data_IF_721208054573
#
_entry.id   IF_721208054573
#
_cell.length_a   1.000
_cell.length_b   1.000
_cell.length_c   1.000
_cell.angle_alpha   90.00
_cell.angle_beta   90.00
_cell.angle_gamma   90.00
#
_symmetry.space_group_name_H-M   'P 1'
#
loop_
_entity.id
_entity.type
_entity.pdbx_description
1 polymer ?
#
# COMPACT_ATOMS: atom_id res chain seq x y z
N UNK A 1 0.77 24.05 16.05
CA UNK A 1 0.58 25.41 16.33
C UNK A 1 1.82 26.19 16.76
N UNK A 2 1.93 27.29 16.92
CA UNK A 2 2.98 28.40 17.23
C UNK A 2 2.55 28.60 18.80
N UNK A 3 1.29 28.34 19.24
CA UNK A 3 1.15 28.34 20.82
C UNK A 3 0.54 27.18 21.45
N UNK A 4 1.41 27.30 22.79
CA UNK A 4 1.22 25.76 23.49
C UNK A 4 -0.18 25.93 24.09
N UNK A 5 -0.97 26.97 24.19
CA UNK A 5 -2.31 26.84 24.58
C UNK A 5 -3.64 26.37 24.37
N UNK A 6 -3.36 26.16 22.75
CA UNK A 6 -4.27 25.34 21.62
C UNK A 6 -3.93 23.83 21.93
N UNK A 7 -3.39 23.29 22.74
CA UNK A 7 -3.16 22.04 22.77
C UNK A 7 -4.27 20.85 23.03
N UNK A 8 -4.65 20.08 22.23
CA UNK A 8 -5.48 19.03 22.03
C UNK A 8 -5.48 18.03 22.33
N UNK A 9 -5.57 17.06 23.13
CA UNK A 9 -5.00 15.43 22.85
C UNK A 9 -6.30 14.76 22.60
N UNK A 10 -6.27 13.84 22.01
CA UNK A 10 -7.17 12.65 21.70
C UNK A 10 -6.42 11.64 21.78
N UNK A 11 -7.45 10.15 22.23
CA UNK A 11 -6.56 9.13 22.39
C UNK A 11 -7.63 8.05 21.85
N UNK A 12 -6.81 7.11 21.18
CA UNK A 12 -7.49 5.82 20.45
C UNK A 12 -8.10 4.79 21.55
N UNK A 13 -9.09 4.11 21.09
CA UNK A 13 -9.54 3.45 22.24
C UNK A 13 -8.32 2.07 21.87
N UNK A 14 -7.91 1.24 22.76
CA UNK A 14 -6.99 -0.02 22.90
C UNK A 14 -7.97 -0.92 22.07
N UNK A 15 -7.26 -1.79 20.88
CA UNK A 15 -7.55 -3.09 20.01
C UNK A 15 -7.08 -2.43 18.78
N UNK A 16 -7.02 -3.59 18.28
CA UNK A 16 -6.46 -3.63 16.43
C UNK A 16 -7.62 -4.45 15.50
N UNK A 17 -8.50 -3.48 15.34
CA UNK A 17 -9.65 -3.76 14.43
C UNK A 17 -9.30 -5.03 13.55
N UNK A 18 -8.06 -5.51 13.37
CA UNK A 18 -7.23 -6.51 12.03
C UNK A 18 -6.26 -7.71 13.48
N UNK A 19 -6.69 -7.52 14.25
CA UNK A 19 -6.23 -8.42 15.30
C UNK A 19 -4.61 -9.21 14.70
N UNK A 20 -3.51 -7.82 14.55
CA UNK A 20 -2.79 -7.95 14.10
C UNK A 20 -2.28 -8.97 12.93
N UNK A 21 -3.18 -8.90 11.98
CA UNK A 21 -2.92 -9.41 10.67
C UNK A 21 -2.14 -8.26 10.15
N UNK A 22 -1.35 -8.81 8.77
CA UNK A 22 -0.81 -7.97 7.73
C UNK A 22 -1.31 -6.87 7.32
N UNK A 23 -0.77 -6.00 7.27
CA UNK A 23 -1.48 -5.01 6.55
C UNK A 23 -0.47 -3.99 5.34
N UNK A 24 -0.92 -3.45 4.35
CA UNK A 24 -0.18 -3.18 3.53
C UNK A 24 -0.96 -1.65 3.50
N UNK A 25 -0.55 -0.43 3.05
CA UNK A 25 -0.84 0.93 2.72
C UNK A 25 -0.16 1.37 1.18
N UNK A 26 -0.89 1.38 0.04
CA UNK A 26 -0.84 1.83 -1.15
C UNK A 26 -0.57 3.47 -0.74
N UNK A 27 0.05 4.21 -1.95
CA UNK A 27 0.37 5.30 -1.65
C UNK A 27 0.77 5.78 -3.31
N UNK A 28 0.41 7.19 -3.41
CA UNK A 28 1.10 7.93 -4.50
C UNK A 28 1.28 9.15 -4.35
N UNK A 29 1.37 10.01 -5.36
CA UNK A 29 1.75 11.22 -5.73
C UNK A 29 0.47 11.70 -5.67
N UNK A 30 -0.84 11.11 -5.49
CA UNK A 30 -2.58 11.96 -5.60
C UNK A 30 -2.77 11.80 -3.73
N UNK A 31 -2.07 10.53 -2.91
CA UNK A 31 -2.30 10.93 -1.88
C UNK A 31 -1.87 12.07 -0.90
N UNK A 32 -2.48 12.79 -0.32
CA UNK A 32 -2.48 13.86 0.19
C UNK A 32 -3.50 14.35 1.34
N UNK A 33 -2.68 14.63 2.80
CA UNK A 33 -3.22 15.84 4.01
C UNK A 33 -3.52 14.37 5.00
N UNK A 34 -4.97 13.80 5.41
CA UNK A 34 -5.13 13.27 5.95
C UNK A 34 -5.17 11.43 5.67
N UNK A 35 -4.75 11.15 4.27
CA UNK A 35 -4.29 10.15 3.65
C UNK A 35 -2.59 10.11 3.98
N UNK A 36 -2.09 10.61 4.67
CA UNK A 36 -0.29 10.68 4.85
C UNK A 36 -0.11 11.00 6.14
N UNK A 37 -1.11 11.27 6.64
CA UNK A 37 -0.97 11.17 8.46
C UNK A 37 -1.50 9.93 8.80
N UNK A 38 -2.04 9.32 8.14
CA UNK A 38 -2.52 7.75 8.45
C UNK A 38 -2.03 6.57 8.13
N UNK A 39 -0.78 6.89 6.40
CA UNK A 39 0.25 6.18 6.17
C UNK A 39 1.34 6.57 7.19
N UNK A 40 1.44 7.80 7.45
CA UNK A 40 2.59 8.37 8.36
C UNK A 40 2.55 7.44 9.86
N UNK A 41 1.35 7.67 10.12
CA UNK A 41 1.37 7.15 11.54
C UNK A 41 1.68 5.49 11.60
N UNK A 42 1.00 4.57 11.17
CA UNK A 42 0.96 3.17 10.69
C UNK A 42 2.59 2.90 10.32
N UNK A 43 3.13 3.75 9.43
CA UNK A 43 4.53 3.43 9.06
C UNK A 43 5.43 3.58 10.25
N UNK A 44 5.50 4.85 11.36
CA UNK A 44 6.26 4.79 12.00
C UNK A 44 6.00 4.15 13.68
N UNK A 45 5.29 3.41 13.57
CA UNK A 45 4.58 2.95 14.54
C UNK A 45 4.74 1.15 14.24
N UNK A 46 5.83 0.67 12.47
CA UNK A 46 5.51 -0.67 12.30
C UNK A 46 4.11 -1.33 12.09
N UNK A 47 3.43 -0.72 12.10
CA UNK A 47 2.25 -1.54 11.92
C UNK A 47 1.62 -1.53 10.70
N UNK A 48 1.60 -0.91 9.28
CA UNK A 48 2.03 -1.08 8.05
C UNK A 48 3.25 -1.36 7.12
N UNK A 49 3.30 -2.18 6.39
CA UNK A 49 4.47 -1.59 5.24
C UNK A 49 3.80 -1.33 3.87
N UNK A 50 4.29 0.63 4.26
CA UNK A 50 3.88 1.51 3.18
C UNK A 50 4.36 1.34 1.55
N UNK A 51 3.45 1.19 0.81
CA UNK A 51 3.69 0.56 -0.71
C UNK A 51 3.60 1.30 -1.65
N UNK A 52 4.35 1.80 -3.01
CA UNK A 52 3.90 2.78 -3.94
C UNK A 52 4.67 3.70 -4.31
N UNK A 53 4.24 5.04 -4.65
CA UNK A 53 5.18 6.35 -4.45
C UNK A 53 5.16 7.22 -4.03
N UNK A 54 6.26 8.00 -3.77
CA UNK A 54 6.09 9.28 -2.33
C UNK A 54 4.67 10.04 -2.89
N UNK A 55 3.85 10.31 -1.51
CA UNK A 55 2.85 11.19 -1.84
C UNK A 55 3.03 12.71 -1.87
N UNK A 56 1.71 12.80 -2.05
CA UNK A 56 1.99 14.63 -2.33
C UNK A 56 2.32 15.79 -1.32
N UNK A 57 2.33 15.27 0.25
CA UNK A 57 3.22 16.27 1.37
C UNK A 57 2.26 17.57 1.34
N UNK A 58 0.75 17.09 1.82
CA UNK A 58 0.19 18.25 2.22
C UNK A 58 -0.19 18.39 3.61
N UNK A 59 1.10 18.32 4.52
CA UNK A 59 0.77 18.86 5.87
C UNK A 59 0.89 19.74 6.75
N UNK A 60 -0.02 20.69 5.79
CA UNK A 60 -0.36 21.69 6.45
C UNK A 60 -1.87 21.84 7.41
N UNK A 61 -2.37 22.49 8.25
CA UNK A 61 -3.65 22.47 8.56
C UNK A 61 -4.09 24.28 8.30
N UNK A 62 -4.95 24.43 7.62
CA UNK A 62 -6.13 25.81 7.69
C UNK A 62 -7.20 25.56 8.28
N UNK A 63 -7.49 26.88 9.16
CA UNK A 63 -8.44 27.49 9.46
C UNK A 63 -9.05 28.65 8.77
N UNK A 64 -10.10 28.84 8.88
CA UNK A 64 -11.36 28.93 8.08
C UNK A 64 -11.69 30.56 9.07
N UNK A 65 -11.54 31.47 8.98
CA UNK A 65 -11.85 32.90 10.15
C UNK A 65 -13.06 34.10 9.21
N UNK A 66 -13.66 33.89 10.01
CA UNK A 66 -15.49 34.49 9.05
C UNK A 66 -14.63 35.98 9.24
N UNK A 67 -14.78 36.47 8.39
CA UNK A 67 -14.62 38.14 8.45
C UNK A 67 -16.18 38.99 8.48
N UNK A 68 -16.16 40.00 9.21
CA UNK A 68 -17.18 40.89 9.47
C UNK A 68 -17.72 41.51 8.12
N UNK A 69 -19.06 41.40 7.62
CA UNK A 69 -18.91 41.73 6.42
C UNK A 69 -19.13 40.62 4.85
N UNK A 70 -19.31 39.64 5.23
CA UNK A 70 -19.98 38.31 4.48
C UNK A 70 -18.47 37.76 3.59
N UNK A 71 -17.37 37.65 4.37
CA UNK A 71 -16.33 36.99 3.68
C UNK A 71 -15.84 36.16 4.91
N UNK A 72 -14.44 35.27 4.53
CA UNK A 72 -13.53 34.46 5.29
C UNK A 72 -12.41 33.94 4.77
N UNK A 73 -11.69 34.33 5.55
CA UNK A 73 -9.85 33.79 5.13
C UNK A 73 -9.78 32.66 5.56
N UNK A 74 -8.87 31.90 4.61
CA UNK A 74 -8.25 30.83 5.15
C UNK A 74 -6.60 31.00 5.83
N UNK A 75 -6.23 30.64 6.54
CA UNK A 75 -5.05 30.77 6.97
C UNK A 75 -4.53 29.41 7.01
N UNK A 76 -3.35 29.31 6.98
CA UNK A 76 -2.48 28.09 7.90
C UNK A 76 -2.17 28.35 8.75
N UNK A 77 -2.16 27.43 10.08
CA UNK A 77 -2.57 28.04 11.54
C UNK A 77 -1.01 26.80 12.27
N UNK A 78 -1.21 25.86 11.26
CA UNK A 78 -0.38 24.48 11.86
C UNK A 78 0.20 23.67 10.86
N UNK A 79 0.86 22.83 11.24
CA UNK A 79 1.53 21.47 10.64
C UNK A 79 1.57 20.51 11.40
N UNK A 80 1.00 19.80 10.71
CA UNK A 80 0.81 17.66 10.77
C UNK A 80 2.51 17.54 11.07
N UNK A 81 3.00 16.38 11.75
CA UNK A 81 4.00 15.72 12.19
C UNK A 81 3.71 14.47 12.17
N UNK A 82 4.87 13.54 12.20
CA UNK A 82 4.55 12.40 12.36
C UNK A 82 4.88 11.38 13.52
N UNK A 83 4.49 10.52 14.08
CA UNK A 83 5.12 10.21 15.47
C UNK A 83 6.85 10.32 15.81
N UNK A 84 6.82 10.12 14.59
CA UNK A 84 8.64 10.26 14.84
C UNK A 84 8.99 12.03 14.73
N UNK A 85 8.20 13.14 14.62
CA UNK A 85 8.42 14.45 14.62
C UNK A 85 8.40 14.70 12.97
N UNK A 86 8.64 13.86 12.59
CA UNK A 86 9.09 13.91 10.67
C UNK A 86 7.91 15.03 10.26
N UNK A 87 8.27 16.47 9.88
CA UNK A 87 6.88 17.40 9.08
C UNK A 87 6.70 16.74 7.44
N UNK A 88 5.47 16.59 7.19
CA UNK A 88 4.83 16.07 6.36
C UNK A 88 4.72 17.21 5.26
N UNK A 89 4.78 18.31 5.43
CA UNK A 89 4.84 19.22 4.41
C UNK A 89 6.02 19.62 3.00
N UNK A 90 5.53 19.07 2.25
CA UNK A 90 6.33 19.40 1.09
C UNK A 90 7.06 18.29 1.07
N UNK A 91 7.28 17.21 2.11
CA UNK A 91 8.30 16.21 1.72
C UNK A 91 7.50 14.85 1.48
N UNK A 92 5.85 15.12 1.97
CA UNK A 92 5.61 13.58 1.90
C UNK A 92 5.97 12.61 2.72
N UNK A 93 5.48 11.80 2.73
CA UNK A 93 5.63 10.04 2.89
C UNK A 93 6.15 9.14 1.81
N UNK A 94 7.91 8.66 2.76
CA UNK A 94 7.99 7.46 1.28
C UNK A 94 7.57 6.28 1.80
N UNK A 95 7.50 5.83 0.42
CA UNK A 95 7.17 3.97 1.10
C UNK A 95 8.31 3.22 1.34
N UNK A 96 8.00 2.21 2.29
CA UNK A 96 9.17 1.41 2.22
C UNK A 96 9.50 0.61 1.04
N UNK A 97 8.39 0.28 0.36
CA UNK A 97 8.91 -0.25 -0.93
C UNK A 97 8.06 0.28 -2.13
N UNK A 98 9.47 0.75 -3.15
CA UNK A 98 8.58 1.75 -4.78
C UNK A 98 8.33 0.60 -4.88
N UNK A 99 6.78 0.87 -5.76
CA UNK A 99 6.42 -0.15 -6.86
C UNK A 99 5.90 1.37 -7.65
N UNK A 100 6.32 1.46 -8.92
CA UNK A 100 5.87 2.60 -10.04
C UNK A 100 4.57 1.98 -10.42
N UNK A 101 3.72 3.18 -10.90
CA UNK A 101 2.09 2.52 -11.29
C UNK A 101 2.51 2.18 -12.95
N UNK A 102 2.26 0.61 -12.71
CA UNK A 102 2.52 -0.25 -14.16
C UNK A 102 1.71 0.96 -15.53
N UNK A 103 2.14 0.55 -16.76
CA UNK A 103 1.66 0.74 -17.72
C UNK A 103 0.31 0.50 -17.96
N UNK A 104 -1.02 0.79 -17.83
CA UNK A 104 -1.57 -0.17 -18.09
C UNK A 104 -2.01 -0.44 -19.23
N UNK A 105 -2.67 -1.90 -19.36
CA UNK A 105 -2.88 -2.52 -21.08
C UNK A 105 -3.34 -1.17 -21.93
N UNK A 106 -4.38 -0.47 -21.84
CA UNK A 106 -4.88 0.80 -22.49
C UNK A 106 -3.72 1.43 -23.81
N UNK A 107 -2.79 1.70 -22.30
CA UNK A 107 -1.37 2.33 -23.20
C UNK A 107 -0.62 1.32 -23.53
N UNK A 108 -0.14 0.16 -22.91
CA UNK A 108 0.37 -0.68 -24.28
C UNK A 108 0.16 -0.82 -25.43
N UNK A 109 -1.03 -1.56 -25.67
CA UNK A 109 -1.71 -1.15 -26.64
C UNK A 109 -1.74 0.08 -27.85
N UNK A 110 -1.40 1.02 -26.62
CA UNK A 110 -1.85 2.28 -28.04
C UNK A 110 -0.22 2.38 -28.35
N UNK A 111 0.59 2.01 -27.70
CA UNK A 111 2.00 2.06 -28.12
C UNK A 111 1.95 1.21 -29.07
N UNK A 112 1.64 -0.27 -28.76
CA UNK A 112 1.95 -1.19 -30.01
C UNK A 112 1.26 -1.19 -31.01
N UNK A 113 0.22 -0.35 -30.81
CA UNK A 113 -0.23 0.29 -32.10
C UNK A 113 0.23 1.52 -33.21
N UNK A 114 1.41 2.19 -32.49
CA UNK A 114 2.62 3.20 -33.38
C UNK A 114 3.53 2.60 -34.08
N UNK A 115 3.73 1.47 -33.72
CA UNK A 115 4.37 0.44 -34.48
C UNK A 115 4.37 0.90 -36.18
N UNK A 116 5.68 0.91 -36.45
CA UNK A 116 5.40 1.38 -38.46
C UNK A 116 4.49 -0.15 -39.36
N UNK A 117 4.81 -1.11 -38.86
CA UNK A 117 4.31 -2.04 -39.35
C UNK A 117 2.58 -2.30 -39.11
N UNK A 118 2.04 -1.31 -38.16
CA UNK A 118 0.75 -1.03 -37.60
C UNK A 118 -0.39 -0.06 -38.33
N UNK A 119 0.88 1.19 -38.91
CA UNK A 119 0.74 2.50 -39.72
C UNK A 119 -0.39 2.51 -41.13
N UNK A 120 -1.12 2.94 -41.30
CA UNK A 120 -1.99 2.68 -42.33
C UNK A 120 -0.68 3.37 -43.47
N UNK A 121 -0.43 2.22 -44.72
CA UNK A 121 0.60 2.47 -45.22
C UNK A 121 2.31 2.39 -45.33
N UNK A 122 2.09 1.19 -44.32
CA UNK A 122 3.53 0.94 -44.08
C UNK A 122 3.41 -0.36 -45.35
N UNK A 123 4.73 -0.50 -45.51
CA UNK A 123 5.55 -0.88 -46.99
C UNK A 123 5.65 -2.59 -47.16
N UNK A 124 5.62 -3.15 -46.04
CA UNK A 124 5.35 -4.04 -46.17
C UNK A 124 4.01 -4.96 -45.80
N UNK A 125 3.14 -4.62 -45.99
CA UNK A 125 1.60 -5.37 -45.41
C UNK A 125 2.04 -6.46 -45.85
N UNK A 126 2.49 -8.05 -45.98
CA UNK A 126 1.90 -9.21 -46.30
C UNK A 126 0.23 -9.05 -46.05
N UNK A 127 -0.97 -9.16 -46.81
CA UNK A 127 -2.14 -9.70 -46.86
C UNK A 127 -2.47 -10.91 -46.29
N UNK A 128 -2.25 -10.59 -44.86
CA UNK A 128 -3.44 -11.63 -44.01
C UNK A 128 -4.65 -11.52 -44.25
N UNK A 129 -5.30 -12.20 -45.03
CA UNK A 129 -6.73 -12.40 -44.93
C UNK A 129 -7.60 -12.20 -44.04
N UNK A 130 -8.85 -11.49 -44.31
CA UNK A 130 -9.66 -11.47 -42.88
C UNK A 130 -9.93 -12.53 -42.31
N UNK A 131 -9.24 -13.34 -41.27
CA UNK A 131 -9.90 -14.12 -40.26
C UNK A 131 -10.27 -12.87 -39.02
N UNK A 132 -11.61 -12.94 -38.90
CA UNK A 132 -12.16 -11.94 -38.10
C UNK A 132 -12.37 -13.21 -36.73
N UNK A 133 -10.97 -12.94 -35.94
CA UNK A 133 -11.36 -13.44 -34.94
C UNK A 133 -12.27 -12.51 -33.63
N UNK A 134 -13.57 -13.43 -33.63
CA UNK A 134 -14.82 -12.74 -32.57
C UNK A 134 -13.15 -12.93 -30.98
N UNK A 135 -13.19 -12.04 -31.03
CA UNK A 135 -12.43 -11.60 -29.78
C UNK A 135 -13.50 -12.07 -28.43
N UNK A 136 -13.69 -13.07 -28.37
CA UNK A 136 -14.05 -13.16 -26.71
C UNK A 136 -13.85 -12.61 -25.81
N UNK A 137 -14.53 -11.54 -25.95
CA UNK A 137 -14.58 -10.78 -24.47
C UNK A 137 -14.66 -11.25 -23.56
N UNK A 138 -13.70 -12.17 -22.69
CA UNK A 138 -14.00 -12.94 -20.96
C UNK A 138 -14.22 -11.41 -20.25
N UNK A 139 -15.15 -11.38 -19.79
CA UNK A 139 -15.67 -10.33 -18.87
C UNK A 139 -15.11 -10.62 -17.52
N UNK A 140 -14.39 -9.96 -17.20
CA UNK A 140 -13.00 -9.93 -16.05
C UNK A 140 -13.65 -9.87 -14.74
N UNK A 141 -13.71 -10.75 -14.14
CA UNK A 141 -14.40 -10.23 -12.86
C UNK A 141 -13.88 -8.88 -12.30
N UNK A 142 -14.19 -8.02 -11.44
CA UNK A 142 -14.11 -7.20 -10.36
C UNK A 142 -12.27 -7.29 -9.62
N UNK A 143 -12.32 -8.37 -9.09
CA UNK A 143 -10.88 -8.61 -8.46
C UNK A 143 -9.82 -8.84 -9.79
N UNK A 144 -10.12 -9.75 -10.91
CA UNK A 144 -8.84 -9.45 -12.26
C UNK A 144 -9.28 -8.37 -12.48
N UNK A 145 -9.81 -7.42 -12.54
CA UNK A 145 -9.75 -5.98 -12.65
C UNK A 145 -8.50 -5.18 -12.17
N UNK A 146 -8.69 -5.92 -10.75
CA UNK A 146 -7.88 -4.97 -9.47
C UNK A 146 -7.14 -5.22 -9.79
N UNK A 147 -6.25 -6.82 -9.96
CA UNK A 147 -5.21 -7.37 -10.04
C UNK A 147 -4.20 -7.10 -11.58
N UNK A 148 -5.38 -5.91 -12.47
CA UNK A 148 -4.36 -5.79 -13.51
C UNK A 148 -3.41 -4.64 -13.17
N UNK A 149 -3.72 -4.16 -11.99
CA UNK A 149 -2.99 -2.63 -11.09
C UNK A 149 -1.46 -3.56 -10.52
N UNK A 150 -0.45 -2.85 -11.09
CA UNK A 150 0.98 -3.23 -10.95
C UNK A 150 1.28 -2.75 -9.02
N UNK A 151 0.78 -1.90 -8.49
CA UNK A 151 0.91 -1.59 -7.02
C UNK A 151 -0.33 -2.20 -6.05
N UNK A 152 -1.11 -2.93 -6.60
CA UNK A 152 -2.16 -3.64 -5.90
C UNK A 152 -1.69 -5.47 -6.37
N UNK A 153 -1.27 -6.05 -7.28
CA UNK A 153 -0.64 -7.10 -7.83
C UNK A 153 0.56 -6.99 -6.64
N UNK A 154 1.17 -6.42 -6.37
CA UNK A 154 2.49 -6.42 -5.82
C UNK A 154 2.15 -6.58 -4.26
N UNK A 155 1.41 -5.87 -3.52
CA UNK A 155 0.50 -5.51 -2.80
C UNK A 155 0.40 -6.95 -2.06
N UNK A 156 -0.92 -7.63 -2.93
CA UNK A 156 -1.11 -8.42 -3.02
C UNK A 156 -0.24 -9.71 -2.39
N UNK A 157 0.72 -9.57 -3.59
CA UNK A 157 1.85 -11.05 -3.19
C UNK A 157 2.65 -11.05 -2.40
N UNK A 158 3.09 -9.82 -1.40
CA UNK A 158 3.59 -9.29 -0.24
C UNK A 158 2.50 -9.88 0.55
N UNK A 159 1.14 -9.88 0.84
CA UNK A 159 0.68 -10.36 1.94
C UNK A 159 0.63 -11.50 2.13
N UNK A 160 0.76 -12.33 0.69
CA UNK A 160 0.57 -13.72 0.63
C UNK A 160 2.04 -14.35 1.03
N UNK A 161 3.16 -13.64 0.58
CA UNK A 161 4.59 -13.51 1.26
C UNK A 161 4.60 -13.71 2.51
N UNK A 162 3.83 -13.09 3.29
CA UNK A 162 4.30 -12.44 4.99
C UNK A 162 3.57 -13.90 5.66
N UNK A 163 2.11 -14.27 4.82
CA UNK A 163 1.40 -15.44 5.54
C UNK A 163 1.82 -16.57 5.20
N UNK A 164 2.45 -16.76 3.99
CA UNK A 164 3.20 -17.91 4.19
C UNK A 164 4.39 -18.05 5.01
N UNK A 165 5.51 -17.18 5.14
CA UNK A 165 6.31 -17.14 5.86
C UNK A 165 6.29 -17.42 7.59
N UNK A 166 5.36 -16.77 7.65
CA UNK A 166 4.85 -16.98 9.21
C UNK A 166 3.96 -18.26 9.86
N UNK A 167 3.12 -18.53 8.87
CA UNK A 167 3.22 -19.84 9.02
C UNK A 167 4.06 -21.19 9.12
N UNK A 168 4.89 -20.85 8.16
CA UNK A 168 6.10 -21.59 8.45
C UNK A 168 6.82 -21.31 9.18
N UNK A 169 7.08 -20.59 10.05
CA UNK A 169 7.66 -20.04 11.33
C UNK A 169 6.61 -21.19 12.77
N UNK A 170 5.34 -20.71 12.35
CA UNK A 170 4.74 -20.97 13.62
C UNK A 170 4.90 -22.81 13.58
N UNK A 171 4.41 -23.47 12.57
CA UNK A 171 5.17 -25.08 12.40
C UNK A 171 6.06 -25.42 12.73
N UNK A 172 7.37 -24.59 12.41
CA UNK A 172 8.72 -25.09 12.69
C UNK A 172 8.77 -25.21 14.01
N UNK A 173 8.36 -24.01 14.99
CA UNK A 173 8.58 -23.72 16.14
C UNK A 173 7.52 -24.76 16.91
N UNK A 174 6.40 -25.74 16.88
CA UNK A 174 5.66 -26.16 17.39
C UNK A 174 6.48 -27.56 17.16
N UNK A 175 7.07 -27.92 15.86
CA UNK A 175 7.77 -28.94 15.76
C UNK A 175 9.04 -29.22 16.69
N UNK A 176 9.79 -28.31 17.17
CA UNK A 176 11.21 -28.00 17.94
C UNK A 176 10.25 -28.30 19.33
N UNK A 177 9.39 -27.76 19.54
CA UNK A 177 8.60 -27.79 20.88
C UNK A 177 8.29 -29.37 21.27
N UNK A 178 7.49 -30.28 20.70
CA UNK A 178 6.94 -31.67 20.19
C UNK A 178 8.42 -32.59 20.37
N UNK A 179 9.76 -31.80 19.71
CA UNK A 179 11.37 -33.13 19.90
C UNK A 179 11.32 -32.68 21.42
N UNK A 180 11.21 -32.02 21.80
CA UNK A 180 11.55 -31.68 23.16
C UNK A 180 10.98 -31.83 23.85
N UNK A 181 9.86 -31.90 24.23
CA UNK A 181 9.21 -33.07 24.97
C UNK A 181 9.00 -34.29 24.69
N UNK A 182 9.16 -34.93 24.07
CA UNK A 182 9.62 -36.17 23.33
C UNK A 182 11.09 -36.85 24.35
N UNK A 183 11.89 -36.14 23.92
CA UNK A 183 13.51 -36.13 24.28
C UNK A 183 13.16 -36.05 25.94
N UNK A 184 12.55 -35.05 26.90
CA UNK A 184 12.04 -35.33 28.51
C UNK A 184 11.48 -36.17 28.90
N UNK A 185 10.31 -37.36 27.85
CA UNK A 185 9.46 -38.15 28.01
C UNK A 185 10.75 -39.26 28.04
N UNK A 186 11.46 -39.67 27.39
CA UNK A 186 12.95 -40.68 27.19
C UNK A 186 13.70 -40.80 28.09
N UNK A 187 14.32 -39.35 28.71
CA UNK A 187 14.87 -39.33 29.69
C UNK A 187 14.28 -39.85 31.16
N UNK A 188 13.50 -39.51 31.31
CA UNK A 188 12.94 -39.70 32.32
C UNK A 188 11.91 -41.13 32.49
N UNK A 189 12.01 -41.86 31.17
CA UNK A 189 11.88 -43.56 31.47
C UNK A 189 13.24 -44.34 31.51
N UNK A 190 14.04 -43.46 31.42
CA UNK A 190 15.52 -44.28 31.82
C UNK A 190 16.27 -44.20 33.03
N UNK A 191 15.51 -43.68 33.94
CA UNK A 191 15.62 -43.62 35.87
C UNK A 191 15.04 -44.52 36.51
N UNK A 192 14.19 -45.56 35.65
CA UNK A 192 13.36 -46.68 36.38
C UNK A 192 13.92 -47.99 36.10
N UNK A 193 15.34 -48.30 35.52
CA UNK A 193 15.91 -49.53 35.34
C UNK A 193 16.98 -49.77 36.61
#
# INVERSE_FOLDING_TARGET
GRKDDDTSRIFAKKGDVIDGKPLIVLINSGSASASEIVAGALKDHSRAIIVGTRSFGKGSVQSIIPLAGNGAMRLTTARYYTPSGISIQAKGIEPDIIVEAGITEPTKKRLENRREENLRGALDKKDKSNEKKEENVIELSPVEKLLQDNQISRAVDLIRGINLFSNNVKNTSTVTINKKSILNKVSNAKNWA
#
